data_IF_699085618195
#
_entry.id   IF_699085618195
#
_cell.length_a   1.000
_cell.length_b   1.000
_cell.length_c   1.000
_cell.angle_alpha   90.00
_cell.angle_beta   90.00
_cell.angle_gamma   90.00
#
_symmetry.space_group_name_H-M   'P 1'
#
loop_
_entity.id
_entity.type
_entity.pdbx_description
1 polymer ?
#
# COMPACT_ATOMS: atom_id res chain seq x y z
N UNK A 1 -4.22 -14.85 -4.96
CA UNK A 1 -4.08 -13.99 -3.37
C UNK A 1 -4.05 -12.95 -4.29
N UNK A 2 -5.07 -11.99 -3.44
CA UNK A 2 -4.65 -10.64 -3.74
C UNK A 2 -3.74 -10.24 -2.80
N UNK A 3 -2.46 -9.59 -3.31
CA UNK A 3 -1.62 -8.91 -2.39
C UNK A 3 -2.03 -7.88 -2.05
N UNK A 4 -1.69 -7.50 -0.74
CA UNK A 4 -2.18 -6.29 0.13
C UNK A 4 -0.76 -5.53 0.52
N UNK A 5 -0.77 -4.41 0.39
CA UNK A 5 0.48 -3.68 0.28
C UNK A 5 -0.37 -2.55 1.86
N UNK A 6 0.21 -2.19 2.96
CA UNK A 6 -0.08 -1.91 3.57
C UNK A 6 0.69 -0.34 3.97
N UNK A 7 -0.09 0.82 4.36
CA UNK A 7 1.25 2.29 4.45
C UNK A 7 0.53 2.30 5.98
N UNK A 8 1.32 1.82 7.32
CA UNK A 8 1.15 2.44 8.76
C UNK A 8 1.75 3.06 9.15
N UNK A 9 1.43 3.56 10.55
CA UNK A 9 2.47 4.71 11.35
C UNK A 9 3.41 3.30 11.66
N UNK A 10 4.95 3.67 11.82
CA UNK A 10 5.79 2.96 12.71
C UNK A 10 6.81 4.16 13.26
N UNK A 11 6.89 3.90 14.68
CA UNK A 11 7.89 5.17 15.40
C UNK A 11 7.41 6.12 15.06
N UNK A 12 8.26 7.33 14.86
CA UNK A 12 8.16 8.47 14.21
C UNK A 12 7.88 8.80 12.48
N UNK A 13 7.65 7.87 11.98
CA UNK A 13 7.42 7.27 10.56
C UNK A 13 6.36 6.93 10.38
N UNK A 14 6.39 6.36 9.28
CA UNK A 14 5.47 5.23 7.86
C UNK A 14 6.40 4.26 7.03
N UNK A 15 5.91 2.74 7.61
CA UNK A 15 6.40 1.74 6.63
C UNK A 15 5.49 1.35 6.05
N UNK A 16 5.88 1.15 4.75
CA UNK A 16 5.34 0.22 3.52
C UNK A 16 6.01 -0.98 3.74
N UNK A 17 4.78 -2.33 3.69
CA UNK A 17 4.66 -3.60 4.01
C UNK A 17 3.81 -4.20 3.22
N UNK A 18 4.35 -5.55 2.84
CA UNK A 18 3.27 -6.47 2.63
C UNK A 18 2.48 -6.76 3.66
N UNK A 19 1.02 -7.22 3.42
CA UNK A 19 0.39 -8.08 4.64
C UNK A 19 0.84 -9.26 4.70
N UNK A 20 1.29 -9.40 6.26
CA UNK A 20 1.64 -10.75 6.83
C UNK A 20 3.37 -10.59 6.77
N UNK A 21 4.28 -9.31 6.36
CA UNK A 21 5.42 -9.25 6.42
C UNK A 21 5.89 -9.30 7.43
N UNK A 22 6.98 -9.83 8.14
CA UNK A 22 7.66 -9.44 8.72
C UNK A 22 8.36 -8.18 9.24
N UNK A 23 8.61 -7.73 7.89
CA UNK A 23 9.43 -6.44 7.85
C UNK A 23 9.16 -5.54 6.55
N UNK A 24 9.35 -4.40 6.79
CA UNK A 24 8.81 -2.72 5.91
C UNK A 24 9.59 -3.16 4.73
N UNK A 25 9.18 -3.25 3.69
CA UNK A 25 9.73 -2.90 2.32
C UNK A 25 10.54 -1.58 2.44
N UNK A 26 9.72 -0.36 3.20
CA UNK A 26 10.85 0.37 3.09
C UNK A 26 9.94 1.40 4.38
N UNK A 27 11.04 2.58 4.86
CA UNK A 27 10.39 3.28 6.01
C UNK A 27 10.85 4.97 5.18
N UNK A 28 9.37 5.55 5.90
CA UNK A 28 9.61 7.05 5.47
C UNK A 28 9.43 7.82 6.84
N UNK A 29 9.81 9.11 6.92
CA UNK A 29 9.71 10.17 7.29
C UNK A 29 8.09 10.29 7.18
N UNK A 30 7.82 10.98 6.07
CA UNK A 30 6.41 11.22 5.91
C UNK A 30 5.18 10.76 5.20
N UNK A 31 4.02 10.66 5.61
CA UNK A 31 3.18 9.85 5.25
C UNK A 31 2.94 9.75 3.86
N UNK A 32 3.14 10.92 3.18
CA UNK A 32 2.61 11.23 1.99
C UNK A 32 3.54 10.87 0.93
N UNK A 33 4.58 10.46 0.96
CA UNK A 33 6.05 9.70 0.95
C UNK A 33 5.80 8.53 0.70
N UNK A 34 5.69 7.93 1.39
CA UNK A 34 5.05 6.53 1.77
C UNK A 34 3.71 6.11 1.43
N UNK A 35 3.06 7.19 1.24
CA UNK A 35 1.90 6.46 0.14
C UNK A 35 2.15 6.26 -1.17
N UNK A 36 2.94 7.77 -1.70
CA UNK A 36 3.46 7.40 -3.41
C UNK A 36 4.27 6.03 -3.56
N UNK A 37 4.82 5.78 -2.60
CA UNK A 37 6.16 4.70 -2.96
C UNK A 37 4.88 3.36 -2.78
N UNK A 38 4.34 3.53 -1.70
CA UNK A 38 3.13 1.99 -1.70
C UNK A 38 2.38 2.28 -3.02
N UNK A 39 2.23 3.49 -3.48
CA UNK A 39 1.21 3.52 -4.51
C UNK A 39 1.96 2.96 -6.14
N UNK A 40 3.38 3.07 -6.11
CA UNK A 40 3.80 2.82 -6.99
C UNK A 40 4.31 1.07 -7.26
N UNK A 41 4.05 0.70 -5.69
CA UNK A 41 4.37 -1.33 -5.54
C UNK A 41 3.18 -1.31 -5.84
N UNK A 42 1.99 -0.85 -5.53
CA UNK A 42 0.66 -1.66 -5.47
C UNK A 42 0.67 -1.61 -6.85
N UNK A 43 1.14 -0.22 -8.06
CA UNK A 43 0.65 -0.76 -9.33
C UNK A 43 1.48 -1.54 -9.94
N UNK A 44 2.61 -1.91 -9.78
CA UNK A 44 3.74 -2.63 -10.21
C UNK A 44 3.33 -3.85 -10.24
N UNK A 45 2.78 -4.25 -8.89
CA UNK A 45 2.31 -5.95 -8.72
C UNK A 45 0.50 -6.10 -8.80
N UNK A 46 -0.10 -4.83 -9.28
CA UNK A 46 -1.44 -5.32 -9.04
C UNK A 46 -2.47 -5.85 -7.68
N UNK A 47 -1.51 -4.91 -6.85
CA UNK A 47 -2.14 -5.41 -5.61
C UNK A 47 -3.25 -4.31 -5.20
N UNK A 48 -3.88 -4.37 -3.79
CA UNK A 48 -4.58 -3.72 -3.20
C UNK A 48 -3.38 -2.44 -2.69
N UNK A 49 -3.43 -1.13 -2.60
CA UNK A 49 -3.19 -0.22 -1.51
C UNK A 49 -3.86 0.03 0.03
N UNK A 50 -3.86 -0.25 0.77
CA UNK A 50 -4.56 0.11 1.90
C UNK A 50 -3.41 0.87 2.85
N UNK A 51 -4.14 2.31 3.49
CA UNK A 51 -3.28 3.41 4.22
C UNK A 51 -4.03 3.60 5.20
N UNK A 52 -3.00 3.29 6.46
CA UNK A 52 -3.83 3.28 7.80
C UNK A 52 -3.66 5.16 8.19
N UNK A 53 -4.29 5.73 9.24
CA UNK A 53 -4.00 7.24 10.29
C UNK A 53 -2.55 6.63 11.76
N UNK A 54 -2.55 7.49 12.00
CA UNK A 54 -1.60 7.79 13.66
C UNK A 54 -1.94 6.80 14.71
N UNK A 55 -3.63 6.54 14.66
CA UNK A 55 -4.46 5.58 15.35
C UNK A 55 -4.17 4.39 15.39
N UNK A 56 -4.21 3.64 13.71
CA UNK A 56 -4.26 2.50 13.16
C UNK A 56 -5.03 1.99 12.33
N UNK A 57 -6.11 3.19 12.07
CA UNK A 57 -6.94 3.33 11.60
C UNK A 57 -7.23 3.40 9.89
N UNK A 58 -7.74 2.24 9.19
CA UNK A 58 -7.83 2.50 7.89
C UNK A 58 -8.81 3.40 7.92
N UNK A 59 -7.99 5.04 6.92
CA UNK A 59 -8.21 5.67 5.96
C UNK A 59 -8.28 6.04 4.92
N UNK A 60 -7.76 5.04 3.86
CA UNK A 60 -8.12 4.88 2.24
C UNK A 60 -7.62 3.70 2.20
N UNK A 61 -7.97 2.88 0.76
CA UNK A 61 -8.13 2.02 0.24
C UNK A 61 -8.15 2.10 -1.55
N UNK A 62 -6.81 1.57 -2.21
CA UNK A 62 -7.13 1.73 -3.73
C UNK A 62 -6.74 0.28 -4.05
N UNK A 63 -8.06 -0.05 -4.96
CA UNK A 63 -7.53 -1.63 -6.03
C UNK A 63 -7.05 -1.39 -7.16
N UNK A 64 -5.19 -1.79 -7.26
CA UNK A 64 -4.64 -1.83 -8.31
C UNK A 64 -4.79 -2.86 -9.55
N UNK A 65 -5.26 -3.84 -8.81
CA UNK A 65 -5.70 -4.99 -9.35
C UNK A 65 -6.33 -4.76 -10.76
N UNK A 66 -5.76 -4.59 -12.03
CA UNK A 66 -6.38 -3.99 -13.26
C UNK A 66 -7.77 -5.10 -13.35
N UNK A 67 -9.18 -4.84 -12.99
CA UNK A 67 -9.78 -5.46 -13.90
C UNK A 67 -9.60 -5.85 -15.31
N UNK A 68 -9.31 -7.02 -15.38
CA UNK A 68 -9.04 -7.04 -17.31
C UNK A 68 -10.17 -7.54 -17.64
N UNK A 69 -10.98 -6.05 -18.06
CA UNK A 69 -12.57 -5.99 -18.48
C UNK A 69 -11.58 -6.01 -20.11
N UNK A 70 -11.33 -6.98 -20.51
CA UNK A 70 -11.67 -7.28 -22.09
C UNK A 70 -10.71 -6.00 -23.06
N UNK A 71 -9.71 -6.43 -23.48
CA UNK A 71 -9.47 -6.30 -24.48
C UNK A 71 -10.01 -6.72 -25.67
N UNK A 72 -11.45 -6.97 -26.23
CA UNK A 72 -12.16 -6.99 -27.21
C UNK A 72 -12.61 -6.27 -27.58
N UNK A 73 -12.41 -5.42 -28.84
CA UNK A 73 -13.32 -4.82 -30.18
C UNK A 73 -11.78 -4.23 -31.29
#
# INVERSE_FOLDING_TARGET
>A
MTTQIQVVPYRDGWDVIHEGARYADSHHADREVAVMAGTVLARGEGATLVTYDRAGRECGRVDYATRAVGALA
#
